data_IF_755238540457
#
_entry.id   IF_755238540457
#
_cell.length_a   1.000
_cell.length_b   1.000
_cell.length_c   1.000
_cell.angle_alpha   90.00
_cell.angle_beta   90.00
_cell.angle_gamma   90.00
#
_symmetry.space_group_name_H-M   'P 1'
#
loop_
_entity.id
_entity.type
_entity.pdbx_description
1 polymer ?
#
# COMPACT_ATOMS: atom_id res chain seq x y z
N UNK A 1 8.30 -17.65 -2.07
CA UNK A 1 8.47 -16.28 -1.98
C UNK A 1 9.39 -15.51 -1.18
N UNK A 2 10.30 -15.02 -1.43
CA UNK A 2 11.10 -14.38 -0.62
C UNK A 2 10.31 -14.06 0.54
N UNK A 3 11.34 -13.65 1.57
CA UNK A 3 10.69 -12.31 2.79
C UNK A 3 10.84 -11.37 2.03
N UNK A 4 11.53 -10.44 1.45
CA UNK A 4 11.22 -9.22 1.41
C UNK A 4 10.28 -9.26 0.37
N UNK A 5 9.09 -9.70 -0.32
CA UNK A 5 7.89 -9.42 -1.18
C UNK A 5 7.24 -10.08 0.16
N UNK A 6 7.36 -11.26 0.68
CA UNK A 6 6.64 -11.48 1.49
C UNK A 6 6.55 -10.16 2.63
N UNK A 7 7.23 -9.82 3.10
CA UNK A 7 7.10 -8.74 4.03
C UNK A 7 6.58 -7.43 2.88
N UNK A 8 6.26 -7.00 1.98
CA UNK A 8 6.47 -5.89 1.08
C UNK A 8 4.66 -6.51 1.11
N UNK A 9 4.16 -7.55 0.85
CA UNK A 9 2.99 -7.88 0.62
C UNK A 9 1.84 -7.75 1.77
N UNK A 10 2.71 -8.23 3.38
CA UNK A 10 1.97 -8.00 4.43
C UNK A 10 1.55 -6.85 5.03
N UNK A 11 2.85 -5.77 4.54
CA UNK A 11 2.99 -4.46 4.97
C UNK A 11 1.65 -3.91 4.06
N UNK A 12 1.71 -3.84 2.88
CA UNK A 12 0.98 -2.92 2.02
C UNK A 12 -0.89 -3.80 1.86
N UNK A 13 -0.93 -4.92 2.44
CA UNK A 13 -2.43 -5.55 2.87
C UNK A 13 -2.86 -4.87 4.13
N UNK A 14 -1.92 -5.06 5.16
CA UNK A 14 -2.22 -4.70 6.39
C UNK A 14 -2.48 -3.10 6.71
N UNK A 15 -1.87 -2.37 5.74
CA UNK A 15 -2.33 -0.68 5.51
C UNK A 15 -3.79 -0.66 4.88
N UNK A 16 -4.10 -1.63 4.17
CA UNK A 16 -5.08 -1.75 3.57
C UNK A 16 -6.34 -1.90 3.93
N UNK A 17 -6.12 -3.23 4.87
CA UNK A 17 -6.93 -3.46 6.29
C UNK A 17 -6.97 -2.32 6.81
N UNK A 18 -5.79 -1.64 7.60
CA UNK A 18 -6.49 -0.30 8.43
C UNK A 18 -7.35 0.38 7.90
N UNK A 19 -6.97 0.77 6.50
CA UNK A 19 -7.76 1.85 5.70
C UNK A 19 -9.51 1.52 5.71
N UNK A 20 -9.24 0.15 5.79
CA UNK A 20 -11.24 -0.61 5.94
C UNK A 20 -11.57 -0.30 7.61
N UNK A 21 -11.07 -0.85 8.42
CA UNK A 21 -11.35 -0.20 9.94
C UNK A 21 -11.68 1.16 9.80
N UNK A 22 -10.23 1.68 9.62
CA UNK A 22 -10.75 3.29 9.80
C UNK A 22 -11.94 4.11 8.92
N UNK A 23 -11.88 3.59 7.40
CA UNK A 23 -13.51 4.07 6.98
C UNK A 23 -14.63 3.46 7.55
N UNK A 24 -14.50 2.40 8.30
CA UNK A 24 -15.48 1.77 8.85
C UNK A 24 -16.44 2.09 10.11
N UNK A 25 -15.17 2.28 10.96
CA UNK A 25 -15.11 3.10 12.36
C UNK A 25 -16.04 4.82 11.81
N UNK A 26 -15.70 5.38 10.95
CA UNK A 26 -15.75 6.48 10.70
C UNK A 26 -16.96 6.91 10.68
N UNK A 27 -17.95 5.64 9.23
CA UNK A 27 -19.01 4.87 8.97
C UNK A 27 -20.04 5.09 10.00
N UNK A 28 -19.50 4.11 10.78
CA UNK A 28 -20.20 3.85 11.88
C UNK A 28 -20.54 4.96 13.31
N UNK A 29 -19.36 5.60 13.34
CA UNK A 29 -19.55 6.46 14.66
C UNK A 29 -19.55 8.37 14.09
N UNK A 30 -19.78 8.41 13.00
CA UNK A 30 -19.70 10.50 12.54
C UNK A 30 -20.68 9.97 11.14
N UNK A 31 -20.99 8.80 10.39
CA UNK A 31 -21.81 8.90 9.53
C UNK A 31 -21.28 8.95 8.17
N UNK A 32 -21.58 8.62 7.24
CA UNK A 32 -21.19 8.15 5.32
C UNK A 32 -20.73 9.29 5.39
N UNK A 33 -20.86 10.70 4.85
CA UNK A 33 -19.89 11.55 4.50
C UNK A 33 -18.53 11.55 5.36
N UNK A 34 -18.63 11.29 6.80
CA UNK A 34 -17.10 11.06 7.10
C UNK A 34 -16.48 10.00 6.84
N UNK A 35 -16.97 8.70 6.23
CA UNK A 35 -16.63 7.60 5.77
C UNK A 35 -15.70 7.72 4.73
N UNK A 36 -16.66 8.46 3.78
CA UNK A 36 -16.02 9.13 2.39
C UNK A 36 -14.86 9.88 2.22
N UNK A 37 -14.90 10.85 3.30
CA UNK A 37 -13.05 11.59 3.47
C UNK A 37 -12.47 10.87 4.12
N UNK A 38 -12.48 9.96 4.90
CA UNK A 38 -11.55 9.05 5.34
C UNK A 38 -11.03 8.07 4.53
N UNK A 39 -11.84 7.57 3.46
CA UNK A 39 -11.35 6.40 2.32
C UNK A 39 -10.93 7.29 1.58
N UNK A 40 -10.58 8.71 1.52
CA UNK A 40 -10.31 9.58 0.15
C UNK A 40 -8.94 8.41 -0.15
N UNK A 41 -8.27 8.86 1.49
CA UNK A 41 -6.99 8.95 1.63
C UNK A 41 -6.23 7.75 1.05
N UNK A 42 -7.04 6.41 1.61
CA UNK A 42 -6.78 5.11 1.53
C UNK A 42 -6.58 4.45 0.21
N UNK A 43 -7.17 5.35 -0.74
CA UNK A 43 -7.84 5.20 -1.98
C UNK A 43 -6.44 4.22 -3.06
N UNK A 44 -5.29 4.92 -2.97
CA UNK A 44 -3.70 4.11 -3.17
C UNK A 44 -3.32 3.23 -2.47
N UNK A 45 -3.57 3.28 -1.32
CA UNK A 45 -3.23 1.91 -0.36
C UNK A 45 -3.96 1.02 -0.24
N UNK A 46 -4.99 0.36 -0.80
CA UNK A 46 -6.13 -0.13 -1.54
C UNK A 46 -5.78 -0.92 -2.57
N UNK A 47 -5.30 0.08 -3.17
CA UNK A 47 -5.03 -0.21 -4.99
C UNK A 47 -4.02 -1.17 -4.90
N UNK A 48 -2.53 -0.43 -4.19
CA UNK A 48 -1.25 -1.20 -4.07
C UNK A 48 -1.47 -2.64 -2.89
N UNK A 49 -2.52 -2.66 -1.79
CA UNK A 49 -3.09 -4.05 -1.21
C UNK A 49 -3.71 -5.00 -2.17
N UNK A 50 -4.10 -4.27 -3.51
CA UNK A 50 -4.92 -5.39 -4.24
C UNK A 50 -3.56 -6.19 -5.20
N UNK A 51 -3.05 -5.20 -5.71
CA UNK A 51 -1.59 -5.63 -6.22
C UNK A 51 -0.43 -6.77 -5.65
N UNK A 52 -0.60 -5.96 -3.86
CA UNK A 52 0.06 -7.04 -2.92
C UNK A 52 -0.10 -8.47 -3.41
N UNK A 53 -1.56 -8.55 -3.68
CA UNK A 53 -2.34 -10.03 -3.11
C UNK A 53 -1.24 -10.80 -4.36
N UNK A 54 -1.20 -10.44 -5.88
CA UNK A 54 -0.71 -11.09 -6.75
C UNK A 54 0.64 -10.68 -6.98
N UNK A 55 1.30 -10.76 -5.86
CA UNK A 55 3.11 -10.70 -5.86
C UNK A 55 3.39 -12.17 -5.84
N UNK A 56 2.06 -13.35 -5.78
CA UNK A 56 2.61 -14.86 -6.09
C UNK A 56 2.40 -14.52 -7.82
N UNK A 57 2.49 -13.83 -8.35
CA UNK A 57 2.86 -14.13 -9.72
C UNK A 57 3.87 -13.56 -10.52
N UNK A 58 4.57 -13.77 -10.88
CA UNK A 58 6.61 -13.26 -11.26
C UNK A 58 5.93 -12.50 -12.58
N UNK A 59 6.76 -11.48 -12.42
CA UNK A 59 6.54 -10.19 -13.39
C UNK A 59 6.93 -8.99 -12.87
N UNK A 60 8.33 -8.31 -13.94
CA UNK A 60 8.63 -7.24 -13.24
C UNK A 60 7.54 -6.15 -13.76
N UNK A 61 6.70 -5.93 -13.98
CA UNK A 61 5.01 -5.05 -14.31
C UNK A 61 4.59 -4.68 -13.10
N UNK A 62 4.62 -6.17 -12.01
CA UNK A 62 4.32 -6.39 -10.80
C UNK A 62 4.68 -5.45 -10.02
N UNK A 63 5.81 -5.69 -10.06
CA UNK A 63 7.25 -5.19 -9.02
C UNK A 63 7.14 -3.79 -9.65
N UNK A 64 7.06 -3.46 -11.01
CA UNK A 64 7.35 -1.41 -10.67
C UNK A 64 5.53 -1.40 -10.69
N UNK A 65 4.78 -1.68 -10.85
CA UNK A 65 3.20 -0.84 -10.76
C UNK A 65 3.07 -0.99 -9.13
N UNK A 66 3.63 -1.87 -7.97
CA UNK A 66 3.52 -1.82 -7.08
C UNK A 66 4.46 -0.60 -6.37
N UNK A 67 5.95 -0.76 -6.71
CA UNK A 67 6.40 0.64 -6.84
C UNK A 67 5.77 1.97 -6.73
N UNK A 68 5.69 2.36 -8.08
CA UNK A 68 4.28 3.53 -8.39
C UNK A 68 3.68 3.87 -7.73
N UNK A 69 2.68 2.63 -7.02
CA UNK A 69 1.14 2.90 -6.45
C UNK A 69 1.88 2.88 -4.99
N UNK A 70 2.90 2.57 -4.50
CA UNK A 70 3.38 3.16 -3.49
C UNK A 70 3.89 4.96 -3.00
N UNK A 71 4.65 4.48 -4.11
CA UNK A 71 5.36 6.40 -4.29
C UNK A 71 3.62 7.21 -4.76
N UNK A 72 2.69 6.50 -5.03
CA UNK A 72 1.95 7.44 -5.41
C UNK A 72 0.72 7.91 -3.89
N UNK A 73 0.64 6.39 -3.48
CA UNK A 73 0.33 6.53 -1.61
C UNK A 73 1.33 7.43 -1.04
N UNK A 74 2.41 7.70 -1.05
CA UNK A 74 3.15 8.59 0.12
C UNK A 74 2.70 9.95 -0.79
N UNK A 75 2.63 10.38 -2.09
CA UNK A 75 2.73 11.34 -2.07
C UNK A 75 1.28 12.11 -1.70
N UNK A 76 0.06 10.97 -1.92
CA UNK A 76 -1.77 11.13 -1.79
C UNK A 76 -1.71 11.28 -0.34
N UNK A 77 -1.30 11.10 0.20
CA UNK A 77 -1.12 11.06 1.69
C UNK A 77 -0.45 11.96 2.88
N UNK A 78 0.45 12.52 2.06
CA UNK A 78 1.30 13.70 2.06
C UNK A 78 -0.08 15.09 2.97
N UNK A 79 -0.67 15.51 2.68
CA UNK A 79 -2.11 16.23 2.91
C UNK A 79 -2.60 15.67 4.29
N UNK A 80 -2.85 14.63 4.46
CA UNK A 80 -3.07 13.95 5.51
C UNK A 80 -2.63 14.03 7.10
N UNK A 81 -1.25 14.29 6.89
CA UNK A 81 -0.21 14.30 7.81
C UNK A 81 -0.56 16.26 8.82
N UNK A 82 -0.32 16.85 7.46
CA UNK A 82 -1.44 18.49 7.93
C UNK A 82 -2.48 18.36 8.61
N UNK A 83 -3.64 17.86 7.72
CA UNK A 83 -4.84 17.83 8.39
C UNK A 83 -5.34 16.96 9.65
N UNK A 84 -4.04 16.29 10.33
CA UNK A 84 -4.70 15.43 11.40
C UNK A 84 -5.46 13.96 11.08
N UNK A 85 -6.04 13.77 9.93
CA UNK A 85 -6.79 12.61 9.15
C UNK A 85 -5.76 11.06 9.20
N UNK A 86 -6.81 10.20 9.40
CA UNK A 86 -5.76 8.99 9.02
C UNK A 86 -5.67 8.93 7.24
N UNK A 87 -4.33 8.56 7.02
CA UNK A 87 -3.22 7.62 7.47
C UNK A 87 -2.07 8.41 8.46
N UNK A 88 -2.38 9.86 8.19
CA UNK A 88 -1.36 10.19 8.04
C UNK A 88 0.02 9.83 8.28
N UNK A 89 0.77 10.09 9.07
CA UNK A 89 2.66 10.15 9.07
C UNK A 89 2.28 8.44 8.57
N UNK A 90 1.38 7.57 8.73
CA UNK A 90 1.60 5.99 8.12
C UNK A 90 1.72 5.47 7.15
N UNK A 91 0.60 6.15 6.36
CA UNK A 91 1.10 6.29 4.80
C UNK A 91 2.22 6.68 4.18
N UNK A 92 3.23 7.43 4.00
CA UNK A 92 4.50 7.54 3.78
C UNK A 92 5.31 6.83 4.24
N UNK A 93 5.28 6.40 5.84
CA UNK A 93 5.91 5.80 6.41
C UNK A 93 6.02 4.12 5.52
N UNK A 94 4.70 3.62 5.70
CA UNK A 94 4.24 2.22 4.87
C UNK A 94 4.73 2.31 3.47
N UNK A 95 4.24 3.07 2.81
CA UNK A 95 4.53 2.98 1.46
C UNK A 95 6.38 3.37 0.99
N UNK A 96 6.91 3.73 1.94
CA UNK A 96 8.47 3.87 1.74
C UNK A 96 9.06 2.36 2.18
N UNK A 97 8.51 2.16 3.24
CA UNK A 97 9.05 0.48 3.34
C UNK A 97 8.61 -0.54 2.06
N UNK A 98 7.55 -0.69 1.82
CA UNK A 98 7.13 -1.23 0.74
C UNK A 98 8.26 -1.17 -0.75
N UNK A 99 8.69 -0.21 -0.56
CA UNK A 99 9.35 0.46 -1.81
C UNK A 99 10.61 0.23 -1.79
N UNK A 100 11.44 0.38 -0.41
CA UNK A 100 12.28 -0.23 -0.34
C UNK A 100 12.18 -1.79 -0.28
N UNK A 101 11.48 -2.64 0.43
CA UNK A 101 11.69 -3.81 0.21
C UNK A 101 10.95 -4.38 -1.28
N UNK A 102 11.14 -4.08 -1.86
CA UNK A 102 10.85 -4.18 -3.22
C UNK A 102 11.78 -3.46 -4.50
N UNK A 103 12.88 -2.64 -3.72
CA UNK A 103 14.08 -2.82 -4.41
C UNK A 103 15.11 -3.26 -4.15
N UNK A 104 14.72 -4.65 -3.26
CA UNK A 104 15.84 -5.44 -2.51
C UNK A 104 16.29 -6.65 -3.38
N UNK A 105 17.28 -6.99 -3.85
CA UNK A 105 17.61 -8.29 -5.03
C UNK A 105 16.64 -8.92 -5.03
N UNK A 106 16.38 -9.88 -3.59
CA UNK A 106 15.59 -11.02 -3.49
C UNK A 106 14.25 -10.61 -4.36
N UNK A 107 14.00 -9.66 -4.30
CA UNK A 107 12.31 -9.08 -4.56
C UNK A 107 12.02 -9.12 -5.76
N UNK A 108 13.61 -8.13 -6.31
CA UNK A 108 13.94 -8.52 -8.01
C UNK A 108 14.03 -9.11 -8.10
N UNK A 109 14.83 -10.61 -8.08
CA UNK A 109 14.86 -11.42 -8.45
C UNK A 109 13.42 -12.75 -8.37
N UNK A 110 12.74 -12.53 -7.36
CA UNK A 110 11.36 -12.90 -7.77
C UNK A 110 10.66 -12.97 -8.86
N UNK A 111 10.36 -11.53 -9.35
CA UNK A 111 9.55 -10.97 -9.96
C UNK A 111 9.85 -10.72 -11.47
N UNK A 112 11.48 -11.27 -11.46
CA UNK A 112 12.10 -11.67 -12.78
C UNK A 112 12.18 -12.40 -13.14
N UNK A 113 11.04 -12.76 -14.56
CA UNK A 113 11.12 -14.14 -15.16
C UNK A 113 12.01 -14.78 -15.41
N UNK A 114 12.28 -15.90 -15.70
CA UNK A 114 13.32 -16.76 -15.94
C UNK A 114 13.89 -16.78 -16.97
N UNK A 115 15.05 -16.67 -17.97
CA UNK A 115 15.48 -16.26 -19.09
C UNK A 115 15.22 -17.48 -19.81
N UNK A 116 14.75 -18.53 -19.42
CA UNK A 116 15.00 -19.86 -20.20
C UNK A 116 13.52 -20.70 -19.81
#
# INVERSE_FOLDING_TARGET
>A
MPRTVRAAQLVAVGLALVGVVCTASSGWLLGTEAAIWTAVPFVPAWLLGLVALTFNSVGQSIRIGAILLAAMNMLWTVPSITDGHPPGPLGPIVSLIVIVLLFRAEARDWFEPDPW
#
